data_IF_561845884907
#
_entry.id   IF_561845884907
#
_cell.length_a   1.000
_cell.length_b   1.000
_cell.length_c   1.000
_cell.angle_alpha   90.00
_cell.angle_beta   90.00
_cell.angle_gamma   90.00
#
_symmetry.space_group_name_H-M   'P 1'
#
loop_
_entity.id
_entity.type
_entity.pdbx_description
1 polymer ?
#
# COMPACT_ATOMS: atom_id res chain seq x y z
N UNK A 1 7.17 -1.47 16.66
CA UNK A 1 6.95 0.25 17.10
C UNK A 1 5.41 0.35 16.70
N UNK A 2 5.33 0.85 17.59
CA UNK A 2 3.26 0.95 17.69
C UNK A 2 2.96 2.19 16.92
N UNK A 3 1.90 1.77 16.09
CA UNK A 3 1.27 2.45 15.58
C UNK A 3 -0.36 3.24 15.54
N UNK A 4 -0.33 3.35 17.13
CA UNK A 4 -1.41 3.73 17.19
C UNK A 4 -1.55 5.06 17.94
N UNK A 5 -0.70 6.04 18.38
CA UNK A 5 -0.60 7.02 18.87
C UNK A 5 -0.45 8.60 18.56
N UNK A 6 -0.46 8.50 17.10
CA UNK A 6 -0.41 9.58 16.01
C UNK A 6 -0.58 9.91 14.66
N UNK A 7 -0.93 10.41 14.10
CA UNK A 7 -2.03 11.10 12.67
C UNK A 7 -1.03 9.98 12.06
N UNK A 8 -2.07 9.04 11.38
CA UNK A 8 -1.28 7.60 10.14
C UNK A 8 -1.18 8.46 8.94
N UNK A 9 -0.50 8.33 8.20
CA UNK A 9 -0.08 8.92 6.36
C UNK A 9 -0.73 8.02 5.74
N UNK A 10 -1.29 8.33 5.27
CA UNK A 10 -2.23 7.14 4.05
C UNK A 10 -1.88 7.34 2.98
N UNK A 11 -1.91 8.15 2.45
CA UNK A 11 -1.51 8.68 0.74
C UNK A 11 -0.92 10.30 1.40
N UNK A 12 0.48 10.33 0.44
CA UNK A 12 1.58 11.14 0.21
C UNK A 12 1.83 10.78 -1.37
N UNK A 13 1.59 11.14 -2.05
CA UNK A 13 2.13 10.92 -3.35
C UNK A 13 1.88 12.36 -4.37
N UNK A 14 3.29 12.11 -5.26
CA UNK A 14 2.97 13.37 -6.74
C UNK A 14 2.95 12.63 -7.58
N UNK A 15 2.24 12.84 -8.59
CA UNK A 15 1.49 12.59 -10.15
C UNK A 15 2.43 13.54 -10.72
N UNK A 16 2.98 12.96 -11.96
CA UNK A 16 3.35 13.71 -13.13
C UNK A 16 3.47 13.21 -14.33
N UNK A 17 2.39 13.59 -15.32
CA UNK A 17 2.25 12.39 -16.64
C UNK A 17 2.16 11.44 -16.29
N UNK A 18 3.13 10.08 -16.75
CA UNK A 18 2.61 8.83 -16.33
C UNK A 18 3.26 8.51 -15.29
N UNK A 19 3.90 9.01 -14.62
CA UNK A 19 4.54 8.60 -13.31
C UNK A 19 3.82 9.03 -12.21
N UNK A 20 3.46 8.10 -10.94
CA UNK A 20 3.34 8.73 -10.10
C UNK A 20 4.72 8.25 -8.82
N UNK A 21 5.16 9.38 -7.48
CA UNK A 21 6.24 8.75 -6.69
C UNK A 21 5.53 9.11 -5.18
N UNK A 22 5.67 8.01 -4.30
CA UNK A 22 5.38 8.26 -3.11
C UNK A 22 4.33 7.48 -2.40
N UNK A 23 3.95 7.72 -1.35
CA UNK A 23 3.09 6.45 -0.43
C UNK A 23 1.90 6.93 -1.11
N UNK A 24 1.54 5.33 -1.63
CA UNK A 24 -0.16 4.97 -2.01
C UNK A 24 0.00 3.95 -2.07
N UNK A 25 -1.33 3.21 -2.63
CA UNK A 25 -2.02 1.89 -2.80
C UNK A 25 -0.52 1.38 -3.64
N UNK A 26 -0.40 -0.10 -3.60
CA UNK A 26 0.19 -1.25 -3.86
C UNK A 26 -0.28 -0.94 -5.96
N UNK A 27 0.88 -1.32 -6.71
CA UNK A 27 0.33 -1.54 -7.85
C UNK A 27 -0.44 -2.90 -8.17
N UNK A 28 -0.74 -3.32 -7.14
CA UNK A 28 -1.02 -4.79 -7.16
C UNK A 28 -2.78 -4.83 -6.92
N UNK A 29 -2.95 -3.84 -6.22
CA UNK A 29 -4.69 -3.50 -5.77
C UNK A 29 -4.94 -3.28 -6.86
N UNK A 30 -6.22 -4.30 -7.45
CA UNK A 30 -7.45 -3.35 -7.95
C UNK A 30 -8.38 -2.68 -7.40
N UNK A 31 -8.59 -1.12 -7.83
CA UNK A 31 -9.21 -0.47 -6.53
C UNK A 31 -10.95 -1.07 -7.44
N UNK A 32 -11.33 -1.27 -8.41
CA UNK A 32 -12.61 -1.50 -8.36
C UNK A 32 -13.54 -3.16 -8.26
N UNK A 33 -12.66 -3.63 -7.70
CA UNK A 33 -12.97 -5.09 -6.33
C UNK A 33 -13.60 -4.67 -5.11
N UNK A 34 -13.11 -3.29 -4.85
CA UNK A 34 -13.03 -3.39 -3.52
C UNK A 34 -15.00 -2.95 -3.85
N UNK A 35 -15.54 -3.55 -3.15
CA UNK A 35 -17.12 -2.97 -3.21
C UNK A 35 -17.10 -1.64 -2.50
N UNK A 36 -18.03 -0.81 -2.55
CA UNK A 36 -18.26 0.85 -2.09
C UNK A 36 -18.93 0.20 -0.77
N UNK A 37 -18.57 -0.99 0.19
CA UNK A 37 -19.36 -1.38 1.15
C UNK A 37 -18.91 -0.31 2.28
N UNK A 38 -20.05 0.25 2.87
CA UNK A 38 -20.06 1.36 4.28
C UNK A 38 -19.15 1.01 5.36
N UNK A 39 -18.90 -0.49 5.25
CA UNK A 39 -18.20 -1.47 6.05
C UNK A 39 -16.39 -1.39 5.54
N UNK A 40 -15.82 -0.98 6.60
CA UNK A 40 -14.58 -1.50 6.24
C UNK A 40 -13.54 -2.70 6.33
N UNK A 41 -14.39 -3.37 7.18
CA UNK A 41 -13.81 -5.04 6.96
C UNK A 41 -14.41 -5.71 6.13
N UNK A 42 -15.01 -5.38 4.97
CA UNK A 42 -15.07 -5.60 3.69
C UNK A 42 -14.07 -6.71 2.83
N UNK A 43 -13.92 -7.19 1.57
CA UNK A 43 -13.49 -8.34 1.92
C UNK A 43 -12.23 -9.11 2.57
N UNK A 44 -11.73 -8.92 3.71
CA UNK A 44 -10.23 -9.06 4.03
C UNK A 44 -9.51 -10.32 3.73
N UNK A 45 -10.07 -11.49 3.64
CA UNK A 45 -9.59 -12.52 3.06
C UNK A 45 -9.16 -12.75 1.61
N UNK A 46 -9.57 -11.93 0.65
CA UNK A 46 -9.29 -11.83 -0.77
C UNK A 46 -8.56 -10.58 -1.61
N UNK A 47 -8.72 -9.68 -0.51
CA UNK A 47 -8.05 -7.97 -1.48
C UNK A 47 -6.43 -7.69 -0.47
N UNK A 48 -6.04 -7.14 -1.54
CA UNK A 48 -4.65 -7.02 -1.46
C UNK A 48 -5.02 -5.51 -0.61
N UNK A 49 -4.60 -5.23 0.34
CA UNK A 49 -4.78 -3.92 0.97
C UNK A 49 -2.84 -3.42 1.55
N UNK A 50 -2.03 -2.91 0.43
CA UNK A 50 -1.26 -2.93 0.75
C UNK A 50 -0.80 -0.58 0.58
N UNK A 51 -0.28 -0.09 1.06
CA UNK A 51 -0.03 1.33 0.81
C UNK A 51 1.61 1.48 1.33
N UNK A 52 1.97 1.81 0.68
CA UNK A 52 3.85 1.93 0.52
C UNK A 52 4.37 2.88 -0.11
N UNK A 53 5.85 3.33 -0.24
CA UNK A 53 6.58 4.56 -0.59
C UNK A 53 6.51 3.36 -2.25
N UNK A 54 6.48 4.36 -3.01
CA UNK A 54 6.76 3.90 -4.85
C UNK A 54 6.84 4.25 -5.58
N UNK A 55 7.76 4.14 -6.83
CA UNK A 55 7.28 4.89 -7.60
C UNK A 55 6.69 3.91 -8.95
N UNK A 56 5.53 4.35 -9.86
CA UNK A 56 4.82 3.95 -10.88
C UNK A 56 4.90 4.80 -11.76
N UNK A 57 5.35 3.51 -13.17
CA UNK A 57 5.10 4.07 -14.65
C UNK A 57 3.55 3.64 -14.99
N UNK A 58 2.88 4.37 -15.28
CA UNK A 58 1.50 3.87 -15.92
C UNK A 58 1.26 4.48 -17.25
N UNK A 59 1.16 3.98 -18.30
CA UNK A 59 0.50 4.48 -20.09
C UNK A 59 -0.29 3.00 -20.38
N UNK A 60 -1.74 3.36 -20.64
CA UNK A 60 -2.54 3.35 -20.96
C UNK A 60 -2.89 1.94 -20.06
N UNK A 61 -3.24 0.50 -20.70
CA UNK A 61 -2.96 -0.71 -19.79
C UNK A 61 -1.91 -1.12 -18.94
N UNK A 62 -0.61 -0.57 -19.14
CA UNK A 62 0.44 -1.21 -19.08
C UNK A 62 0.56 -0.19 -17.95
N UNK A 63 1.15 -0.69 -16.67
CA UNK A 63 1.26 0.01 -15.27
C UNK A 63 2.45 -1.29 -14.94
N UNK A 64 3.37 -0.74 -14.04
CA UNK A 64 4.81 -0.96 -13.56
C UNK A 64 4.89 -0.03 -12.46
N UNK A 65 5.73 -1.01 -11.17
CA UNK A 65 5.69 -0.33 -9.86
C UNK A 65 7.30 -0.94 -9.40
N UNK A 66 8.03 -0.09 -9.15
CA UNK A 66 8.79 -0.14 -8.42
C UNK A 66 8.79 0.21 -6.26
N UNK A 67 8.21 -0.67 -5.67
CA UNK A 67 7.81 -0.76 -4.17
C UNK A 67 8.84 -0.86 -3.23
N UNK A 68 8.91 -0.47 -1.91
CA UNK A 68 9.43 -0.67 -0.98
C UNK A 68 9.46 -2.15 -0.45
N UNK A 69 9.81 -3.04 -0.66
CA UNK A 69 10.06 -4.48 0.09
C UNK A 69 10.16 -4.23 0.98
N UNK A 70 10.41 -3.50 2.16
CA UNK A 70 10.20 -3.76 3.54
C UNK A 70 8.32 -4.09 4.45
N UNK A 71 8.35 -5.34 5.30
CA UNK A 71 7.44 -5.89 5.36
C UNK A 71 8.62 -6.11 6.92
N UNK A 72 7.17 -5.86 7.66
CA UNK A 72 7.37 -5.79 9.63
C UNK A 72 7.34 -7.75 9.53
N UNK A 73 8.39 -7.98 9.70
CA UNK A 73 8.27 -9.79 9.89
C UNK A 73 8.27 -9.57 11.43
N UNK A 74 7.13 -10.19 12.44
CA UNK A 74 7.18 -10.24 14.03
C UNK A 74 7.69 -11.47 14.33
N UNK A 75 8.94 -11.59 14.88
CA UNK A 75 9.53 -12.82 14.86
C UNK A 75 8.49 -13.47 16.03
N UNK A 76 8.69 -14.91 15.71
CA UNK A 76 8.42 -15.94 16.79
C UNK A 76 8.91 -15.03 18.34
N UNK A 77 8.46 -14.19 19.22
CA UNK A 77 8.54 -13.98 20.32
C UNK A 77 8.70 -12.13 20.62
N UNK A 78 8.05 -11.12 19.26
CA UNK A 78 7.75 -10.08 19.61
C UNK A 78 8.36 -9.38 19.86
N UNK A 79 9.61 -9.20 18.64
CA UNK A 79 10.92 -8.29 18.69
C UNK A 79 10.67 -7.36 17.33
N UNK A 80 9.85 -6.11 16.61
CA UNK A 80 10.35 -6.14 15.47
C UNK A 80 11.79 -6.13 14.82
N UNK A 81 12.43 -6.40 13.99
CA UNK A 81 13.54 -6.61 13.16
C UNK A 81 12.93 -5.90 11.97
N UNK A 82 13.85 -4.93 11.17
CA UNK A 82 13.62 -4.91 9.89
C UNK A 82 14.68 -5.23 9.06
N UNK A 83 14.18 -6.12 7.55
CA UNK A 83 15.43 -6.37 6.75
C UNK A 83 15.64 -5.61 5.86
#
# INVERSE_FOLDING_TARGET
VNNLYGGTLRHAYVSWNNWLAGQTWSNFIDSTILPEAADIVGPTDGALFSRQTQIRYTRGAFSVSAENPETLTTPYQGGNTIL
#
